data_IF_688855892828
#
_entry.id   IF_688855892828
#
_cell.length_a   1.000
_cell.length_b   1.000
_cell.length_c   1.000
_cell.angle_alpha   90.00
_cell.angle_beta   90.00
_cell.angle_gamma   90.00
#
_symmetry.space_group_name_H-M   'P 1'
#
loop_
_entity.id
_entity.type
_entity.pdbx_description
1 polymer ?
#
# COMPACT_ATOMS: atom_id res chain seq x y z
N UNK A 1 -19.27 -20.61 58.76
CA UNK A 1 -18.16 -19.42 58.80
C UNK A 1 -17.50 -19.67 57.08
N UNK A 2 -18.43 -19.12 55.84
CA UNK A 2 -18.08 -18.95 54.58
C UNK A 2 -17.47 -17.68 54.09
N UNK A 3 -16.51 -17.47 53.72
CA UNK A 3 -15.99 -16.42 53.27
C UNK A 3 -16.59 -15.85 51.92
N UNK A 4 -17.44 -14.21 51.66
CA UNK A 4 -17.53 -14.24 50.46
C UNK A 4 -16.28 -12.86 49.80
N UNK A 5 -15.82 -13.55 48.76
CA UNK A 5 -14.95 -12.33 48.34
C UNK A 5 -15.45 -11.67 47.24
N UNK A 6 -15.51 -10.22 47.82
CA UNK A 6 -15.64 -9.56 46.23
C UNK A 6 -14.42 -8.88 45.39
N UNK A 7 -14.83 -9.60 44.21
CA UNK A 7 -13.69 -9.40 43.13
C UNK A 7 -14.04 -7.55 42.87
N UNK A 8 -13.61 -6.36 43.17
CA UNK A 8 -13.59 -5.28 42.77
C UNK A 8 -12.96 -4.96 41.49
N UNK A 9 -13.80 -5.05 40.45
CA UNK A 9 -13.51 -4.76 39.00
C UNK A 9 -12.74 -3.10 38.80
N UNK A 10 -11.84 -3.27 38.33
CA UNK A 10 -10.78 -1.99 38.30
C UNK A 10 -11.50 -1.65 36.78
N UNK A 11 -11.86 -0.30 36.96
CA UNK A 11 -12.35 -0.13 35.65
C UNK A 11 -10.85 0.50 34.22
N UNK A 12 -10.66 -0.07 33.34
CA UNK A 12 -9.77 0.20 32.24
C UNK A 12 -9.91 1.14 31.67
N UNK A 13 -9.23 2.54 32.17
CA UNK A 13 -8.88 3.63 31.02
C UNK A 13 -8.37 3.43 29.48
N UNK A 14 -9.24 3.65 29.14
CA UNK A 14 -9.33 3.53 27.62
C UNK A 14 -9.01 4.92 27.23
N UNK A 15 -7.92 5.29 27.15
CA UNK A 15 -7.18 6.68 26.56
C UNK A 15 -7.60 6.19 24.88
N UNK A 16 -8.72 6.83 24.55
CA UNK A 16 -9.01 6.96 23.17
C UNK A 16 -7.88 7.97 22.61
N UNK A 17 -7.10 7.65 21.52
CA UNK A 17 -6.19 8.35 20.52
C UNK A 17 -7.09 9.44 20.42
N UNK A 18 -6.60 10.96 20.74
CA UNK A 18 -7.09 12.51 20.41
C UNK A 18 -6.44 12.24 18.60
N UNK A 19 -7.84 12.16 17.80
CA UNK A 19 -7.38 12.00 16.04
C UNK A 19 -7.73 13.41 16.23
N UNK A 20 -7.42 14.05 16.69
CA UNK A 20 -7.37 15.42 16.45
C UNK A 20 -6.37 16.39 15.85
N UNK A 21 -6.86 16.94 14.54
CA UNK A 21 -5.96 17.57 14.33
C UNK A 21 -4.59 18.83 15.05
N UNK A 22 -3.82 18.05 15.47
CA UNK A 22 -2.73 18.82 16.38
C UNK A 22 -2.57 20.53 16.19
N UNK A 23 -3.07 21.02 17.25
CA UNK A 23 -3.33 22.36 17.39
C UNK A 23 -1.78 22.93 17.47
N UNK A 24 -0.75 22.44 17.56
CA UNK A 24 0.47 23.11 17.15
C UNK A 24 0.52 22.98 15.18
N UNK A 25 -0.25 22.47 15.10
CA UNK A 25 0.25 22.59 13.57
C UNK A 25 -0.12 24.10 12.87
N UNK A 26 0.83 24.59 11.77
CA UNK A 26 0.30 25.94 10.92
C UNK A 26 -1.21 25.51 10.20
N UNK A 27 -2.28 26.35 10.87
CA UNK A 27 -3.48 26.41 10.12
C UNK A 27 -4.37 24.98 10.11
N UNK A 28 -3.92 24.40 11.36
CA UNK A 28 -4.92 23.50 11.97
C UNK A 28 -6.67 23.40 12.19
N UNK A 29 -7.13 24.61 11.27
CA UNK A 29 -8.22 24.80 11.06
C UNK A 29 -8.77 25.20 10.03
N UNK A 30 -9.76 24.77 9.28
CA UNK A 30 -10.29 25.28 7.69
C UNK A 30 -11.32 25.91 7.72
N UNK A 31 -10.96 27.17 7.35
CA UNK A 31 -12.46 28.31 7.20
C UNK A 31 -13.37 27.62 5.94
N UNK A 32 -12.61 27.33 4.94
CA UNK A 32 -13.39 26.74 3.60
C UNK A 32 -14.81 26.16 4.06
N UNK A 33 -15.96 26.42 3.63
CA UNK A 33 -17.16 25.15 3.97
C UNK A 33 -16.83 24.06 2.82
N UNK A 34 -17.52 23.03 3.49
CA UNK A 34 -17.31 21.87 3.08
C UNK A 34 -17.45 21.47 1.22
N UNK A 35 -18.89 22.44 0.79
CA UNK A 35 -19.24 22.31 -0.31
C UNK A 35 -18.13 22.68 -1.17
N UNK A 36 -17.89 24.10 -0.72
CA UNK A 36 -16.40 24.80 -1.15
C UNK A 36 -15.26 23.84 -1.44
N UNK A 37 -14.68 23.27 -0.47
CA UNK A 37 -13.58 22.15 -0.88
C UNK A 37 -14.01 21.39 -1.83
N UNK A 38 -14.91 20.62 -1.39
CA UNK A 38 -15.52 19.74 -2.69
C UNK A 38 -15.56 20.32 -4.22
N UNK A 39 -15.92 21.13 -4.58
CA UNK A 39 -15.97 21.96 -5.54
C UNK A 39 -14.27 22.16 -5.79
N UNK A 40 -13.37 22.70 -5.48
CA UNK A 40 -12.21 23.10 -5.47
C UNK A 40 -11.49 21.48 -6.04
N UNK A 41 -11.84 20.26 -5.43
CA UNK A 41 -10.85 19.37 -5.38
C UNK A 41 -11.94 18.33 -7.11
N UNK A 42 -13.17 18.85 -7.38
CA UNK A 42 -13.61 18.26 -8.60
C UNK A 42 -13.20 19.02 -9.48
N UNK A 43 -12.65 20.76 -9.58
CA UNK A 43 -12.27 21.69 -10.40
C UNK A 43 -11.20 20.90 -11.12
N UNK A 44 -9.69 20.72 -9.75
CA UNK A 44 -8.93 19.71 -10.09
C UNK A 44 -8.77 18.84 -11.12
N UNK A 45 -10.08 18.09 -10.23
CA UNK A 45 -9.90 16.81 -11.41
C UNK A 45 -10.23 17.02 -12.75
N UNK A 46 -11.38 17.50 -12.99
CA UNK A 46 -11.98 18.41 -14.43
C UNK A 46 -10.53 19.13 -15.23
N UNK A 47 -9.82 19.89 -14.34
CA UNK A 47 -8.64 20.47 -14.91
C UNK A 47 -7.45 19.48 -15.19
N UNK A 48 -7.27 18.04 -14.74
CA UNK A 48 -6.54 16.95 -15.41
C UNK A 48 -6.75 15.98 -15.96
N UNK A 49 -8.37 15.79 -16.55
CA UNK A 49 -8.81 15.46 -17.34
C UNK A 49 -8.21 15.78 -18.93
N UNK A 50 -7.96 17.09 -19.07
CA UNK A 50 -7.46 17.72 -20.40
C UNK A 50 -6.48 17.03 -20.97
N UNK A 51 -5.60 16.21 -19.98
CA UNK A 51 -4.53 15.57 -20.07
C UNK A 51 -4.52 14.28 -20.37
N UNK A 52 -6.43 13.68 -20.13
CA UNK A 52 -6.36 12.21 -20.58
C UNK A 52 -6.50 11.84 -22.28
N UNK A 53 -5.22 10.49 -22.64
CA UNK A 53 -5.75 10.31 -23.95
C UNK A 53 -6.29 9.04 -23.62
N UNK A 54 -7.34 9.21 -24.54
CA UNK A 54 -8.91 8.69 -23.99
C UNK A 54 -8.41 7.31 -24.74
N UNK A 55 -7.36 6.90 -25.22
CA UNK A 55 -7.13 5.74 -26.37
C UNK A 55 -6.39 4.27 -25.13
N UNK A 56 -5.69 4.84 -24.44
CA UNK A 56 -5.03 3.94 -23.07
C UNK A 56 -5.99 3.94 -21.98
N UNK A 57 -6.11 5.75 -21.68
CA UNK A 57 -6.61 6.03 -20.08
C UNK A 57 -5.44 6.47 -19.29
N UNK A 58 -4.36 6.85 -20.18
CA UNK A 58 -3.14 7.47 -19.55
C UNK A 58 -3.17 8.99 -19.43
N UNK A 59 -2.26 9.65 -18.39
CA UNK A 59 -2.27 11.26 -18.55
C UNK A 59 -1.02 11.46 -18.82
N UNK A 60 -1.27 12.61 -20.49
CA UNK A 60 -0.21 12.90 -21.00
C UNK A 60 0.93 13.27 -20.35
N UNK A 61 2.10 12.96 -20.23
CA UNK A 61 3.23 13.66 -19.00
C UNK A 61 3.26 13.02 -18.36
N UNK A 62 2.50 12.02 -17.87
CA UNK A 62 2.49 11.54 -16.03
C UNK A 62 3.28 10.16 -16.20
N UNK A 63 2.57 9.68 -17.36
CA UNK A 63 3.20 7.81 -17.49
C UNK A 63 2.09 7.22 -16.94
N UNK A 64 2.36 5.87 -16.73
CA UNK A 64 1.29 4.68 -16.69
C UNK A 64 1.21 4.66 -14.86
N UNK A 65 1.96 4.78 -13.67
CA UNK A 65 1.63 4.18 -12.89
C UNK A 65 1.15 5.68 -11.95
N UNK A 66 1.93 6.30 -12.84
CA UNK A 66 1.22 8.09 -12.61
C UNK A 66 -0.34 8.13 -12.21
N UNK A 67 -0.48 7.76 -13.84
CA UNK A 67 -2.24 7.67 -14.18
C UNK A 67 -2.91 7.05 -13.27
N UNK A 68 -2.12 5.65 -12.54
CA UNK A 68 -3.21 4.82 -11.89
C UNK A 68 -3.11 5.77 -10.58
N UNK A 69 -2.52 6.67 -9.86
CA UNK A 69 -2.39 7.02 -8.80
C UNK A 69 -2.93 8.21 -8.97
N UNK A 70 -3.81 8.82 -10.25
CA UNK A 70 -4.78 9.64 -10.56
C UNK A 70 -5.59 9.40 -10.41
N UNK A 71 -6.17 7.94 -10.94
CA UNK A 71 -7.13 7.57 -10.79
C UNK A 71 -7.32 7.41 -9.08
N UNK A 72 -6.70 7.03 -8.42
CA UNK A 72 -6.94 6.85 -6.97
C UNK A 72 -7.47 7.76 -6.40
N UNK A 73 -6.32 8.70 -7.10
CA UNK A 73 -7.25 10.38 -5.75
C UNK A 73 -8.79 10.50 -6.60
N UNK A 74 -8.82 10.15 -8.00
CA UNK A 74 -10.36 10.51 -8.16
C UNK A 74 -11.44 9.40 -7.39
N UNK A 75 -11.01 8.71 -7.02
CA UNK A 75 -11.77 7.35 -6.66
C UNK A 75 -12.01 7.61 -5.13
N UNK A 76 -10.96 8.10 -4.57
CA UNK A 76 -10.99 8.81 -3.04
C UNK A 76 -11.58 9.80 -3.18
N UNK A 77 -11.81 10.50 -3.70
CA UNK A 77 -12.39 12.25 -3.78
C UNK A 77 -14.35 11.54 -3.46
N UNK A 78 -14.34 10.88 -4.52
CA UNK A 78 -15.89 10.28 -4.74
C UNK A 78 -16.58 9.92 -3.01
N UNK A 79 -15.11 8.73 -3.05
CA UNK A 79 -15.44 7.90 -1.31
C UNK A 79 -15.79 8.47 -0.21
N UNK A 80 -14.80 10.03 -0.05
CA UNK A 80 -14.71 10.81 1.04
C UNK A 80 -15.80 11.83 0.94
N UNK A 81 -16.04 12.10 -0.42
CA UNK A 81 -17.67 13.73 -0.27
C UNK A 81 -18.59 12.11 -0.48
N UNK A 82 -18.89 11.13 -0.54
CA UNK A 82 -20.04 10.63 -1.21
C UNK A 82 -20.71 10.72 -2.39
N UNK A 83 -20.06 10.76 -3.26
CA UNK A 83 -20.32 11.24 -4.36
C UNK A 83 -20.03 9.82 -5.47
N UNK A 84 -20.42 9.92 -6.62
CA UNK A 84 -20.30 8.94 -8.06
C UNK A 84 -19.94 10.07 -9.02
N UNK A 85 -19.55 10.99 -8.74
CA UNK A 85 -19.57 11.97 -9.95
C UNK A 85 -18.20 11.58 -11.05
N UNK A 86 -17.22 10.88 -10.90
CA UNK A 86 -16.18 10.46 -11.44
C UNK A 86 -16.22 8.94 -11.75
N UNK A 87 -17.30 8.14 -11.36
CA UNK A 87 -17.59 6.81 -11.47
C UNK A 87 -16.84 6.19 -12.43
N UNK A 88 -17.78 6.81 -14.28
CA UNK A 88 -17.42 6.67 -15.41
C UNK A 88 -16.41 5.96 -15.88
N UNK A 89 -15.48 7.80 -15.96
CA UNK A 89 -13.59 7.61 -16.32
C UNK A 89 -13.19 6.43 -15.59
N UNK A 90 -13.44 6.37 -13.61
CA UNK A 90 -12.94 5.38 -13.49
C UNK A 90 -12.78 3.88 -13.73
N UNK A 91 -14.11 3.77 -14.28
CA UNK A 91 -14.68 2.21 -14.54
C UNK A 91 -13.74 2.03 -16.11
N UNK A 92 -14.05 2.99 -16.87
CA UNK A 92 -13.88 3.00 -18.26
C UNK A 92 -11.74 2.86 -18.36
N UNK A 93 -11.14 3.67 -17.51
CA UNK A 93 -9.80 3.35 -17.25
C UNK A 93 -9.35 1.96 -16.98
N UNK A 94 -9.54 1.85 -15.39
CA UNK A 94 -9.27 0.47 -14.86
C UNK A 94 -9.72 -0.85 -15.71
N UNK A 95 -11.09 -1.14 -16.66
CA UNK A 95 -11.16 -2.17 -17.09
C UNK A 95 -10.27 -1.59 -18.31
N UNK A 96 -10.38 -0.53 -19.47
CA UNK A 96 -8.99 -0.35 -20.41
C UNK A 96 -7.93 -1.10 -20.05
N UNK A 97 -7.63 -0.60 -19.18
CA UNK A 97 -6.08 -1.14 -18.92
C UNK A 97 -5.88 -2.42 -18.42
N UNK A 98 -6.96 -3.41 -18.15
CA UNK A 98 -6.96 -4.36 -17.09
C UNK A 98 -6.81 -5.32 -18.50
N UNK A 99 -7.50 -5.03 -19.48
CA UNK A 99 -8.10 -5.79 -20.46
C UNK A 99 -6.88 -5.66 -21.48
N UNK A 100 -6.11 -4.70 -21.36
CA UNK A 100 -5.25 -4.18 -22.90
C UNK A 100 -3.58 -4.94 -21.59
N UNK A 101 -3.40 -4.88 -20.38
CA UNK A 101 -2.58 -5.54 -19.53
C UNK A 101 -2.95 -6.71 -18.33
N UNK A 102 -3.09 -7.25 -18.77
CA UNK A 102 -3.12 -8.74 -18.04
C UNK A 102 -2.92 -8.21 -16.15
N UNK A 103 -3.65 -8.61 -15.46
CA UNK A 103 -3.05 -8.15 -14.29
C UNK A 103 -2.39 -6.64 -13.88
N UNK A 104 -2.78 -6.13 -15.04
CA UNK A 104 -1.69 -4.61 -14.94
C UNK A 104 -0.17 -4.10 -15.43
N UNK A 105 -0.24 -5.64 -15.50
CA UNK A 105 1.65 -5.60 -16.20
C UNK A 105 1.73 -5.03 -17.30
N UNK A 106 1.99 -3.71 -17.79
CA UNK A 106 2.49 -2.53 -18.42
C UNK A 106 4.09 -3.33 -18.97
N UNK A 107 4.40 -2.93 -17.84
CA UNK A 107 5.92 -2.88 -18.44
C UNK A 107 6.94 -3.84 -17.25
N UNK A 108 6.57 -4.66 -16.93
CA UNK A 108 6.87 -5.74 -15.99
C UNK A 108 7.12 -5.38 -14.61
N UNK A 109 6.91 -4.24 -14.10
CA UNK A 109 7.11 -3.74 -13.06
C UNK A 109 6.10 -3.57 -12.01
N UNK A 110 6.15 -4.61 -10.86
CA UNK A 110 5.54 -4.86 -9.27
C UNK A 110 4.77 -3.62 -8.73
N UNK A 111 5.46 -2.36 -8.70
CA UNK A 111 4.93 -1.31 -8.47
C UNK A 111 4.09 -0.62 -9.10
N UNK A 112 4.25 -0.61 -10.48
CA UNK A 112 3.16 0.27 -11.52
C UNK A 112 2.10 -0.76 -11.56
N UNK A 113 2.13 -2.49 -11.52
CA UNK A 113 0.80 -2.99 -11.54
C UNK A 113 -0.25 -2.79 -10.11
N UNK A 114 0.76 -2.83 -9.28
CA UNK A 114 -0.02 -2.84 -7.46
C UNK A 114 -0.46 -0.94 -7.53
N UNK A 115 0.26 -0.37 -8.33
CA UNK A 115 -0.52 1.34 -7.90
C UNK A 115 -1.97 1.06 -8.81
N UNK A 116 -2.13 0.00 -9.72
CA UNK A 116 -3.21 0.41 -10.67
C UNK A 116 -3.97 -0.72 -9.69
N UNK A 117 -3.55 -1.91 -9.32
CA UNK A 117 -4.17 -2.61 -7.82
C UNK A 117 -4.91 -2.23 -7.05
N UNK A 118 -4.16 -1.01 -6.27
CA UNK A 118 -4.43 -0.31 -5.36
C UNK A 118 -5.63 0.98 -5.77
N UNK A 119 -5.43 1.00 -6.86
CA UNK A 119 -6.85 2.16 -7.51
C UNK A 119 -8.10 1.51 -7.48
N UNK A 120 -7.73 0.19 -8.08
CA UNK A 120 -8.60 -0.75 -7.64
C UNK A 120 -9.41 -0.80 -6.90
N UNK A 121 -8.95 -0.94 -5.64
CA UNK A 121 -9.25 -1.30 -4.01
C UNK A 121 -10.44 0.24 -3.80
N UNK A 122 -9.68 1.27 -4.11
CA UNK A 122 -10.25 2.13 -4.15
C UNK A 122 -11.58 2.71 -4.94
N UNK A 123 -11.69 2.07 -6.22
CA UNK A 123 -12.67 2.49 -6.96
C UNK A 123 -13.71 1.36 -6.01
N UNK A 124 -13.57 0.08 -5.89
CA UNK A 124 -14.68 -0.72 -4.77
C UNK A 124 -14.90 0.12 -3.37
N UNK A 125 -13.92 0.73 -2.94
CA UNK A 125 -14.53 1.10 -1.83
C UNK A 125 -15.33 2.53 -1.98
N UNK A 126 -15.18 3.33 -3.10
CA UNK A 126 -15.97 3.96 -3.59
C UNK A 126 -17.39 4.03 -4.20
N UNK A 127 -17.39 3.00 -4.81
CA UNK A 127 -18.63 3.05 -6.00
C UNK A 127 -19.19 1.37 -5.36
N UNK A 128 -18.60 0.24 -4.58
CA UNK A 128 -18.99 -1.22 -4.57
C UNK A 128 -19.44 -1.90 -5.58
N UNK A 129 -18.75 -1.69 -6.68
CA UNK A 129 -18.70 -2.75 -7.83
C UNK A 129 -17.64 -3.83 -7.55
N UNK A 130 -18.19 -5.26 -7.84
CA UNK A 130 -17.74 -6.09 -7.39
C UNK A 130 -16.25 -6.50 -8.43
N UNK A 131 -16.63 -6.18 -9.90
CA UNK A 131 -15.30 -5.97 -10.66
C UNK A 131 -13.89 -5.19 -10.24
N UNK A 132 -14.24 -4.42 -9.42
CA UNK A 132 -12.98 -3.55 -9.19
C UNK A 132 -12.19 -4.38 -8.22
N UNK A 133 -13.07 -5.05 -7.26
CA UNK A 133 -12.69 -6.14 -6.49
C UNK A 133 -11.68 -7.01 -7.15
N UNK A 134 -12.22 -7.56 -7.87
CA UNK A 134 -11.77 -8.71 -8.63
C UNK A 134 -10.41 -8.26 -9.28
N UNK A 135 -10.10 -7.16 -9.96
CA UNK A 135 -8.74 -6.50 -10.12
C UNK A 135 -8.06 -6.44 -9.00
N UNK A 136 -8.75 -6.34 -8.23
CA UNK A 136 -7.25 -5.92 -6.66
C UNK A 136 -7.40 -7.13 -6.57
N UNK A 137 -8.01 -8.23 -6.44
CA UNK A 137 -7.33 -9.18 -6.18
C UNK A 137 -6.76 -10.20 -7.12
N UNK A 138 -7.12 -10.53 -8.39
CA UNK A 138 -5.86 -11.06 -9.29
C UNK A 138 -4.79 -10.22 -9.59
N UNK A 139 -4.93 -8.61 -9.41
CA UNK A 139 -3.50 -8.14 -9.23
C UNK A 139 -2.64 -8.54 -8.03
N UNK A 140 -3.13 -8.57 -7.53
CA UNK A 140 -2.31 -9.20 -5.87
C UNK A 140 -2.20 -10.63 -5.66
N UNK A 141 -2.96 -11.42 -6.36
CA UNK A 141 -2.10 -12.83 -6.58
C UNK A 141 -1.00 -13.14 -7.89
N UNK A 142 -1.10 -11.66 -8.93
CA UNK A 142 0.11 -11.87 -9.78
C UNK A 142 1.31 -11.20 -8.35
N UNK A 143 1.50 -10.55 -7.81
CA UNK A 143 2.26 -9.45 -7.28
C UNK A 143 2.83 -10.51 -6.17
N UNK A 144 1.95 -11.20 -5.83
CA UNK A 144 2.35 -12.04 -4.26
C UNK A 144 3.69 -13.29 -4.72
N UNK A 145 3.27 -13.45 -6.00
CA UNK A 145 4.45 -14.65 -6.74
C UNK A 145 5.91 -13.90 -6.27
N UNK A 146 6.03 -12.64 -6.10
CA UNK A 146 7.19 -11.66 -5.87
C UNK A 146 7.69 -11.41 -4.25
N UNK A 147 7.06 -11.59 -3.48
CA UNK A 147 7.53 -11.67 -1.99
C UNK A 147 8.11 -12.90 -1.91
N UNK A 148 9.26 -12.61 -1.47
CA UNK A 148 10.03 -13.71 -0.33
C UNK A 148 9.13 -14.05 0.76
N UNK A 149 9.50 -15.69 0.57
CA UNK A 149 8.83 -16.22 1.83
C UNK A 149 9.42 -16.82 2.90
N UNK A 150 9.03 -16.86 3.89
CA UNK A 150 10.25 -17.30 4.96
C UNK A 150 10.57 -18.89 4.63
N UNK A 151 10.00 -19.37 4.09
CA UNK A 151 10.89 -20.82 3.50
C UNK A 151 11.68 -20.48 1.96
N UNK A 152 11.44 -19.61 1.29
CA UNK A 152 12.26 -18.91 0.30
C UNK A 152 13.72 -18.18 0.87
N UNK A 153 13.35 -17.47 1.74
CA UNK A 153 14.69 -16.88 2.61
C UNK A 153 15.64 -18.32 3.16
N UNK A 154 14.73 -19.40 3.98
CA UNK A 154 16.05 -20.62 4.79
C UNK A 154 16.44 -21.43 3.24
N UNK A 155 15.38 -21.14 2.35
CA UNK A 155 16.09 -22.08 1.38
C UNK A 155 17.56 -21.40 0.04
N UNK A 156 17.06 -20.08 -0.10
CA UNK A 156 18.23 -19.09 0.02
C UNK A 156 17.95 -18.73 -1.50
N UNK A 157 16.91 -19.35 -1.83
CA UNK A 157 16.22 -19.36 -3.39
C UNK A 157 14.63 -19.02 -3.52
N UNK A 158 14.28 -18.33 -4.47
CA UNK A 158 13.10 -17.63 -4.84
C UNK A 158 13.02 -18.22 -6.68
N UNK A 159 11.88 -19.07 -6.96
CA UNK A 159 11.22 -19.62 -7.60
C UNK A 159 11.36 -19.00 -9.46
N UNK A 160 11.32 -17.49 -9.15
CA UNK A 160 11.46 -16.79 -10.33
C UNK A 160 12.76 -15.51 -10.25
N UNK A 161 13.68 -15.53 -9.68
CA UNK A 161 14.94 -15.01 -9.27
C UNK A 161 16.25 -16.05 -9.80
N UNK A 162 17.49 -15.74 -10.57
CA UNK A 162 18.43 -16.64 -10.84
C UNK A 162 19.17 -16.56 -9.78
N UNK A 163 20.22 -15.66 -9.02
CA UNK A 163 20.22 -15.69 -8.36
C UNK A 163 20.20 -15.66 -6.80
N UNK A 164 20.81 -16.54 -5.94
CA UNK A 164 20.63 -17.26 -4.51
C UNK A 164 20.36 -15.80 -3.95
N UNK A 165 19.43 -15.89 -2.95
CA UNK A 165 18.98 -14.75 -1.91
C UNK A 165 19.64 -14.96 -0.87
N UNK A 166 19.86 -13.97 0.16
CA UNK A 166 20.04 -14.24 1.49
C UNK A 166 19.36 -14.49 2.34
N UNK A 167 19.21 -15.34 3.67
CA UNK A 167 18.59 -15.18 4.37
C UNK A 167 17.91 -14.10 5.47
N UNK A 168 19.29 -13.46 5.47
CA UNK A 168 19.06 -11.91 6.50
C UNK A 168 20.54 -11.66 5.88
N UNK A 169 20.37 -10.16 5.98
CA UNK A 169 21.13 -9.34 5.70
C UNK A 169 22.59 -8.57 6.66
N UNK A 170 22.23 -8.29 7.84
CA UNK A 170 22.99 -8.20 8.93
C UNK A 170 23.16 -9.52 9.99
N UNK A 171 22.74 -10.75 9.71
CA UNK A 171 22.71 -11.61 10.78
C UNK A 171 21.56 -11.57 11.66
N UNK A 172 20.71 -10.72 11.14
CA UNK A 172 19.46 -10.77 12.23
C UNK A 172 18.24 -10.53 11.42
N UNK A 173 18.23 -9.67 10.90
CA UNK A 173 16.80 -9.06 9.70
C UNK A 173 17.02 -10.01 8.57
N UNK A 174 15.62 -10.81 8.61
CA UNK A 174 15.42 -11.76 7.95
C UNK A 174 14.88 -10.60 6.07
N UNK A 175 15.37 -11.26 5.20
CA UNK A 175 14.77 -10.74 3.91
C UNK A 175 13.51 -11.81 3.51
N UNK A 176 12.29 -12.11 4.59
CA UNK A 176 11.24 -12.80 4.36
C UNK A 176 10.46 -11.84 3.81
N UNK A 177 9.17 -11.40 3.12
CA UNK A 177 8.61 -10.42 3.27
C UNK A 177 8.24 -9.01 2.53
N UNK A 178 10.04 -8.95 2.38
CA UNK A 178 10.18 -8.47 0.86
C UNK A 178 9.69 -8.10 -0.21
N UNK A 179 9.12 -7.43 -1.08
CA UNK A 179 8.82 -7.44 -3.07
C UNK A 179 9.53 -7.21 -3.66
N UNK A 180 10.16 -8.25 -4.49
CA UNK A 180 10.67 -7.44 -5.93
C UNK A 180 10.34 -6.47 -6.81
N UNK A 181 10.98 -5.53 -7.05
CA UNK A 181 10.89 -4.61 -7.72
C UNK A 181 10.07 -4.95 -9.15
N UNK A 182 11.41 -5.88 -10.13
CA UNK A 182 10.80 -6.19 -11.26
C UNK A 182 10.54 -7.43 -11.30
N UNK A 183 9.41 -8.02 -12.20
CA UNK A 183 9.26 -8.86 -12.32
C UNK A 183 9.25 -9.78 -13.37
N UNK A 184 8.93 -11.06 -13.83
CA UNK A 184 10.58 -12.36 -13.96
C UNK A 184 10.47 -11.86 -15.69
N UNK A 185 9.41 -11.05 -16.89
CA UNK A 185 10.04 -10.69 -17.92
C UNK A 185 11.21 -9.75 -17.87
N UNK A 186 11.27 -8.75 -17.21
CA UNK A 186 12.47 -7.83 -17.35
C UNK A 186 13.39 -7.58 -15.98
N UNK A 187 13.15 -8.66 -15.40
CA UNK A 187 13.50 -8.59 -14.09
C UNK A 187 14.29 -9.63 -13.54
N UNK A 188 14.55 -10.57 -14.36
CA UNK A 188 15.16 -12.39 -14.24
C UNK A 188 16.67 -11.77 -13.38
N UNK A 189 17.30 -10.88 -14.02
CA UNK A 189 18.41 -10.41 -13.48
C UNK A 189 18.68 -9.12 -12.38
N UNK A 190 17.06 -8.38 -12.32
CA UNK A 190 16.68 -7.21 -11.05
C UNK A 190 16.60 -7.81 -10.07
N UNK A 191 17.80 -7.21 -8.88
CA UNK A 191 17.74 -8.06 -7.77
C UNK A 191 17.63 -7.42 -6.39
N UNK A 192 16.33 -5.82 -6.92
CA UNK A 192 16.06 -5.09 -6.18
C UNK A 192 15.31 -5.65 -5.35
N UNK A 193 14.78 -5.33 -4.22
CA UNK A 193 13.52 -5.36 -3.20
C UNK A 193 13.34 -3.56 -3.13
N UNK A 194 12.55 -3.02 -2.60
CA UNK A 194 11.82 -1.58 -2.87
C UNK A 194 11.01 -1.22 -1.42
N UNK A 195 11.06 -0.51 -0.80
CA UNK A 195 9.97 -0.27 0.07
C UNK A 195 8.58 0.40 -0.52
N UNK A 196 8.67 0.96 -1.88
CA UNK A 196 7.55 1.27 -2.81
C UNK A 196 6.59 -0.20 -3.05
N UNK A 197 7.18 -1.26 -4.04
CA UNK A 197 6.87 -1.94 -3.82
C UNK A 197 5.89 -3.30 -2.94
N UNK A 198 6.96 -2.98 -2.18
CA UNK A 198 6.84 -3.90 -0.35
C UNK A 198 5.27 -3.20 0.23
N UNK A 199 5.44 -1.81 0.81
CA UNK A 199 4.37 -1.17 1.04
C UNK A 199 2.91 -0.72 0.24
N UNK A 200 2.93 -0.92 -1.41
CA UNK A 200 1.47 -1.26 -2.14
C UNK A 200 0.98 -2.43 -1.92
N UNK A 201 1.94 -3.24 -1.78
CA UNK A 201 1.28 -4.92 -1.77
C UNK A 201 0.97 -5.32 -0.07
N UNK A 202 1.92 -4.86 0.71
CA UNK A 202 1.31 -4.60 2.42
C UNK A 202 -0.19 -4.08 2.27
N UNK A 203 -0.31 -3.06 1.84
CA UNK A 203 -1.29 -1.62 1.82
C UNK A 203 -2.54 -2.80 0.93
N UNK A 204 -2.29 -3.51 0.02
CA UNK A 204 -3.30 -4.26 -0.98
C UNK A 204 -3.86 -5.35 0.15
N UNK A 205 -2.70 -6.07 0.36
CA UNK A 205 -3.06 -7.24 1.34
C UNK A 205 -3.68 -6.67 2.46
N UNK A 206 -3.96 -5.92 3.03
CA UNK A 206 -4.30 -5.26 4.52
C UNK A 206 -5.97 -4.78 4.20
N UNK A 207 -6.04 -3.92 2.77
CA UNK A 207 -7.23 -4.00 2.12
C UNK A 207 -7.91 -5.07 1.45
N UNK A 208 -7.54 -6.08 1.17
CA UNK A 208 -8.04 -7.50 0.74
C UNK A 208 -8.45 -8.59 2.17
N UNK A 209 -7.92 -8.37 3.02
CA UNK A 209 -7.92 -9.23 4.50
C UNK A 209 -9.38 -8.35 5.30
N UNK A 210 -9.07 -7.27 5.24
CA UNK A 210 -10.72 -6.59 5.89
C UNK A 210 -11.63 -6.57 4.97
N UNK A 211 -11.83 -6.45 3.68
CA UNK A 211 -13.10 -7.08 2.78
C UNK A 211 -13.23 -8.22 2.34
N UNK A 212 -12.41 -9.06 2.28
CA UNK A 212 -12.74 -10.41 2.31
C UNK A 212 -12.98 -11.39 3.23
N UNK A 213 -12.04 -10.69 4.32
CA UNK A 213 -12.32 -11.62 5.49
C UNK A 213 -11.18 -12.86 5.75
N UNK A 214 -10.30 -13.28 4.76
CA UNK A 214 -9.80 -13.70 4.25
C UNK A 214 -8.40 -13.76 4.84
N UNK A 215 -8.34 -14.49 6.34
CA UNK A 215 -6.65 -14.31 7.11
C UNK A 215 -5.81 -14.94 6.96
N UNK A 216 -6.05 -16.11 5.98
CA UNK A 216 -5.23 -17.15 5.76
C UNK A 216 -4.26 -16.73 4.32
N UNK A 217 -5.46 -16.12 3.21
CA UNK A 217 -4.24 -15.47 2.08
C UNK A 217 -3.97 -14.54 2.27
N UNK A 218 -4.54 -13.22 3.28
CA UNK A 218 -4.29 -11.83 2.93
C UNK A 218 -3.20 -11.38 4.44
N UNK A 219 -3.45 -11.93 5.70
CA UNK A 219 -3.01 -11.17 6.99
C UNK A 219 -1.41 -11.67 7.43
N UNK A 220 -1.06 -12.80 6.47
CA UNK A 220 0.35 -12.83 6.76
C UNK A 220 1.48 -12.64 6.07
N UNK A 221 1.00 -12.53 4.36
CA UNK A 221 1.58 -11.56 3.65
C UNK A 221 1.82 -10.22 3.86
N UNK A 222 0.73 -9.55 4.41
CA UNK A 222 0.64 -7.69 4.34
C UNK A 222 1.28 -8.23 5.95
N UNK A 223 1.68 -8.42 7.11
CA UNK A 223 2.17 -8.50 8.32
C UNK A 223 3.84 -9.00 7.69
N UNK A 224 4.25 -9.54 6.88
CA UNK A 224 5.61 -9.61 6.74
C UNK A 224 6.52 -8.75 5.72
N UNK A 225 5.42 -7.80 4.71
CA UNK A 225 5.88 -7.00 4.28
C UNK A 225 6.20 -5.76 4.71
N UNK A 226 5.04 -5.45 5.92
CA UNK A 226 5.25 -4.69 7.17
C UNK A 226 6.76 -4.76 8.07
N UNK A 227 7.01 -6.26 8.57
CA UNK A 227 7.52 -6.44 8.75
C UNK A 227 9.25 -6.36 8.31
N UNK A 228 8.89 -6.57 7.09
CA UNK A 228 10.52 -6.40 6.17
C UNK A 228 10.77 -4.80 6.11
N UNK A 229 9.76 -4.02 6.24
CA UNK A 229 10.36 -2.48 6.06
C UNK A 229 10.86 -1.96 7.41
N UNK A 230 9.87 -2.25 8.08
CA UNK A 230 10.31 -2.30 9.80
C UNK A 230 11.71 -2.34 10.30
N UNK A 231 11.94 -3.74 9.65
CA UNK A 231 13.58 -4.24 9.75
C UNK A 231 14.81 -3.87 9.27
N UNK A 232 14.17 -3.57 7.88
CA UNK A 232 15.47 -3.44 6.92
C UNK A 232 15.45 -2.19 6.64
N UNK A 233 14.85 -1.71 6.52
CA UNK A 233 14.51 -0.16 5.53
C UNK A 233 14.21 0.94 6.33
N UNK A 234 13.64 1.11 7.34
CA UNK A 234 13.02 1.82 8.28
C UNK A 234 13.87 2.87 8.94
N UNK A 235 14.24 4.25 8.81
CA UNK A 235 14.79 4.64 9.44
C UNK A 235 14.59 5.37 11.34
N UNK A 236 14.52 4.37 12.05
CA UNK A 236 13.89 5.44 13.50
C UNK A 236 14.51 6.41 13.66
N UNK A 237 15.31 7.20 13.46
CA UNK A 237 15.95 7.96 13.98
C UNK A 237 15.16 9.70 13.21
N UNK A 238 14.76 9.18 12.21
CA UNK A 238 14.32 10.06 11.20
C UNK A 238 12.94 10.04 10.65
N UNK A 239 12.37 8.56 11.47
CA UNK A 239 11.19 7.94 11.48
C UNK A 239 10.55 8.30 9.81
N UNK A 240 11.12 7.14 8.87
CA UNK A 240 11.06 7.28 7.56
C UNK A 240 11.44 6.10 7.15
N UNK A 241 10.54 6.01 6.19
CA UNK A 241 11.24 4.08 5.36
C UNK A 241 11.83 4.78 4.10
N UNK A 242 13.47 4.62 3.90
CA UNK A 242 14.15 3.84 3.17
C UNK A 242 13.97 3.33 1.65
N UNK A 243 14.81 3.61 0.69
CA UNK A 243 14.06 3.31 -0.64
C UNK A 243 14.05 1.62 -0.99
N UNK A 244 15.64 1.12 -1.58
CA UNK A 244 15.49 -0.58 -1.88
C UNK A 244 17.10 -1.25 -1.06
N UNK A 245 16.84 -2.45 -1.34
CA UNK A 245 17.53 -3.31 -0.62
C UNK A 245 17.84 -4.61 -1.46
N UNK A 246 18.75 -5.40 -1.40
CA UNK A 246 18.75 -6.17 -2.54
C UNK A 246 19.32 -7.54 -1.77
N UNK A 247 18.53 -8.45 -1.96
CA UNK A 247 18.66 -9.27 -1.13
C UNK A 247 19.63 -10.87 -1.50
N UNK A 248 20.65 -9.97 -2.49
CA UNK A 248 21.26 -11.10 -3.40
C UNK A 248 22.81 -11.08 -2.48
N UNK A 249 22.99 -9.54 -2.42
CA UNK A 249 24.43 -9.09 -1.96
C UNK A 249 23.66 -8.16 -0.63
N UNK A 250 23.02 -7.82 -0.19
CA UNK A 250 22.43 -7.14 0.84
C UNK A 250 23.14 -5.45 0.41
N UNK A 251 23.26 -5.19 -1.01
CA UNK A 251 23.31 -3.50 -0.81
C UNK A 251 22.06 -2.83 -0.65
N UNK A 252 22.45 -1.81 0.22
CA UNK A 252 21.07 -0.86 -0.12
C UNK A 252 21.20 0.34 -1.10
N UNK A 253 20.02 1.10 -1.23
CA UNK A 253 20.42 2.05 -1.80
C UNK A 253 20.26 3.46 -0.48
N UNK A 254 21.58 4.80 -1.17
CA UNK A 254 21.63 5.67 -0.04
C UNK A 254 20.46 6.17 0.61
N UNK A 255 20.67 6.44 2.17
CA UNK A 255 19.88 6.70 2.90
C UNK A 255 19.48 7.93 3.15
N UNK A 256 19.83 8.93 1.72
CA UNK A 256 19.66 10.45 1.23
C UNK A 256 18.51 9.96 0.52
N UNK A 257 18.26 8.82 -0.37
CA UNK A 257 16.95 8.56 -1.13
C UNK A 257 15.79 8.48 -0.41
N UNK A 258 15.43 10.08 0.09
CA UNK A 258 14.37 10.09 1.16
C UNK A 258 13.15 10.59 -0.23
N UNK A 259 12.19 9.78 -0.46
CA UNK A 259 10.72 9.80 -0.45
C UNK A 259 9.54 9.94 -0.12
N UNK A 260 9.16 10.80 -0.34
CA UNK A 260 7.58 10.80 0.47
C UNK A 260 6.50 9.59 0.24
N UNK A 261 6.41 9.24 -1.17
CA UNK A 261 5.58 7.88 -1.21
C UNK A 261 5.69 6.82 -0.48
N UNK A 262 6.91 6.48 -0.31
CA UNK A 262 7.44 5.42 0.82
C UNK A 262 6.68 5.20 1.90
N UNK A 263 7.19 6.49 2.45
CA UNK A 263 6.34 6.40 3.97
C UNK A 263 5.23 6.82 3.99
N UNK A 264 4.75 7.60 3.00
CA UNK A 264 3.25 7.63 2.69
C UNK A 264 2.76 6.05 2.50
N UNK A 265 2.87 5.30 1.98
CA UNK A 265 2.41 4.13 1.12
C UNK A 265 2.33 3.70 2.88
N UNK A 266 3.54 3.33 3.27
CA UNK A 266 3.84 2.34 4.19
C UNK A 266 2.33 2.61 5.75
N UNK A 267 2.38 3.92 6.08
CA UNK A 267 1.80 4.87 6.94
C UNK A 267 -0.07 3.93 6.92
N UNK A 268 -0.04 4.05 5.50
CA UNK A 268 -1.52 3.44 5.36
C UNK A 268 -1.59 2.28 5.31
N UNK A 269 -1.08 1.30 4.98
CA UNK A 269 -0.85 -0.27 5.36
C UNK A 269 -0.45 -0.35 6.94
N UNK A 270 0.19 0.33 7.32
CA UNK A 270 0.13 0.41 8.56
C UNK A 270 -0.85 1.02 9.58
N UNK A 271 -1.71 1.84 9.09
CA UNK A 271 -3.09 2.54 9.80
C UNK A 271 -4.08 0.87 9.67
N UNK A 272 -4.07 0.49 8.60
CA UNK A 272 -5.16 -1.08 8.48
C UNK A 272 -4.71 -1.86 9.12
N UNK A 273 -3.16 -2.67 9.52
CA UNK A 273 -2.74 -3.40 9.85
C UNK A 273 -3.21 -3.27 11.42
N UNK A 274 -2.91 -2.06 12.07
CA UNK A 274 -3.27 -1.83 13.40
C UNK A 274 -4.57 -2.20 14.13
N UNK A 275 -5.49 -1.61 12.58
CA UNK A 275 -7.04 -2.10 12.88
C UNK A 275 -7.29 -3.55 13.53
N UNK A 276 -6.79 -3.64 12.06
CA UNK A 276 -7.02 -5.22 11.89
C UNK A 276 -6.50 -6.52 12.71
N UNK A 277 -5.45 -5.98 13.68
CA UNK A 277 -4.39 -7.15 14.49
C UNK A 277 -4.98 -6.45 15.76
N UNK A 278 -5.19 -5.22 16.06
CA UNK A 278 -5.29 -4.50 17.47
C UNK A 278 -4.20 -4.31 18.18
N UNK A 279 -2.86 -4.13 17.51
CA UNK A 279 -1.90 -3.95 17.86
C UNK A 279 -1.13 -2.69 17.80
N UNK A 280 -0.47 -2.34 18.58
CA UNK A 280 0.07 -0.88 19.02
C UNK A 280 1.50 -1.09 18.03
N UNK A 281 1.78 -1.98 18.21
CA UNK A 281 3.37 -2.08 17.54
C UNK A 281 2.99 -1.24 16.13
N UNK A 282 2.29 -1.87 15.12
CA UNK A 282 1.95 -0.96 14.08
C UNK A 282 2.02 0.68 14.39
N UNK A 283 0.96 1.30 15.35
CA UNK A 283 0.95 2.17 15.78
C UNK A 283 2.06 3.49 16.01
N UNK A 284 3.20 2.39 16.84
CA UNK A 284 4.65 2.89 17.22
C UNK A 284 5.34 3.86 16.06
N UNK A 285 5.28 3.49 14.89
CA UNK A 285 5.88 4.01 13.73
C UNK A 285 4.91 5.23 13.05
N UNK A 286 4.50 5.50 13.76
CA UNK A 286 3.11 6.90 12.48
C UNK A 286 3.59 7.89 13.84
N UNK A 287 4.38 8.02 15.07
CA UNK A 287 4.76 9.20 15.93
C UNK A 287 6.02 9.44 15.67
#
# INVERSE_FOLDING_TARGET
MVPVILFLSLPIMVSAADLGVPLSWRKFSNSRPLKERQDIAQAGIDNIKQYLDKTNYEFTGLGYWVSANTYSAIALKDKITGTQANRELVTAALKSNFENHPHFYKYDFNDDALWWGTASIYAYQAYNDTTFLNYAIDNWNEASKYQITPAQAQAGKHPLKKDPIKATCDGHNTTAGGVFWACRKTGAEDRGMNTITTSLYLTLSAYLWDITKDTNKYSTPAILAAEWITNNRYDWTKRLALDSLSPMDCSTSPDSWMFTYNSGKYLEGLSTLERLTNSSKWGDQRV
#
